data_IF_739809263130
#
_entry.id   IF_739809263130
#
_cell.length_a   1.000
_cell.length_b   1.000
_cell.length_c   1.000
_cell.angle_alpha   90.00
_cell.angle_beta   90.00
_cell.angle_gamma   90.00
#
_symmetry.space_group_name_H-M   'P 1'
#
loop_
_entity.id
_entity.type
_entity.pdbx_description
1 polymer ?
#
# COMPACT_ATOMS: atom_id res chain seq x y z
N UNK A 1 -9.97 13.22 -20.62
CA UNK A 1 -9.22 12.03 -20.94
C UNK A 1 -10.04 11.28 -21.44
N UNK A 2 -9.54 10.32 -22.61
CA UNK A 2 -10.17 9.77 -23.25
C UNK A 2 -10.38 7.79 -22.46
N UNK A 3 -10.70 7.18 -23.02
CA UNK A 3 -10.35 5.76 -22.46
C UNK A 3 -8.69 5.43 -22.44
N UNK A 4 -8.50 5.46 -23.35
CA UNK A 4 -6.67 5.06 -23.59
C UNK A 4 -5.96 6.08 -23.07
N UNK A 5 -5.98 7.33 -22.81
CA UNK A 5 -5.62 8.03 -21.97
C UNK A 5 -5.58 7.51 -20.70
N UNK A 6 -6.85 7.70 -20.39
CA UNK A 6 -7.15 6.77 -18.53
C UNK A 6 -5.88 5.90 -18.51
N UNK A 7 -6.42 4.74 -19.41
CA UNK A 7 -5.92 3.54 -18.63
C UNK A 7 -4.08 3.62 -18.63
N UNK A 8 -3.79 4.76 -19.35
CA UNK A 8 -1.98 5.06 -19.75
C UNK A 8 -1.76 5.38 -18.49
N UNK A 9 -2.71 6.43 -18.00
CA UNK A 9 -2.50 7.51 -16.47
C UNK A 9 -2.41 6.78 -15.52
N UNK A 10 -3.61 5.40 -15.20
CA UNK A 10 -3.79 4.76 -14.28
C UNK A 10 -2.31 3.54 -14.12
N UNK A 11 -1.63 3.45 -15.18
CA UNK A 11 -0.72 2.06 -15.53
C UNK A 11 0.34 3.38 -14.69
N UNK A 12 0.96 4.60 -15.26
CA UNK A 12 1.79 5.42 -15.16
C UNK A 12 2.14 5.22 -13.10
N UNK A 13 0.78 5.82 -12.40
CA UNK A 13 0.48 6.23 -11.34
C UNK A 13 0.34 4.55 -10.85
N UNK A 14 0.20 3.49 -11.21
CA UNK A 14 0.07 2.24 -10.47
C UNK A 14 1.95 1.89 -10.81
N UNK A 15 2.63 2.08 -11.53
CA UNK A 15 4.10 2.02 -11.27
C UNK A 15 4.71 2.76 -10.69
N UNK A 16 4.26 3.81 -10.20
CA UNK A 16 5.13 5.02 -8.85
C UNK A 16 5.00 4.56 -7.78
N UNK A 17 3.62 4.03 -7.08
CA UNK A 17 2.99 3.27 -6.20
C UNK A 17 3.59 2.12 -5.88
N UNK A 18 3.98 1.13 -6.78
CA UNK A 18 4.81 0.28 -6.33
C UNK A 18 6.33 0.14 -6.69
N UNK A 19 6.73 1.53 -7.04
CA UNK A 19 7.79 1.75 -6.69
C UNK A 19 8.05 2.54 -5.60
N UNK A 20 7.42 3.28 -5.07
CA UNK A 20 7.27 3.68 -3.27
C UNK A 20 7.04 2.38 -2.23
N UNK A 21 6.06 2.18 -2.36
CA UNK A 21 5.76 0.63 -1.64
C UNK A 21 7.27 -0.52 -1.66
N UNK A 22 8.02 -0.34 -2.69
CA UNK A 22 9.20 -1.23 -2.58
C UNK A 22 10.53 -0.27 -1.77
N UNK A 23 10.49 0.58 -1.66
CA UNK A 23 11.06 1.80 -0.98
C UNK A 23 11.21 1.68 0.20
N UNK A 24 10.00 1.72 0.52
CA UNK A 24 9.49 1.40 2.16
C UNK A 24 9.57 -0.47 2.42
N UNK A 25 9.45 -1.38 1.61
CA UNK A 25 9.92 -2.74 2.01
C UNK A 25 11.54 -2.83 2.19
N UNK A 26 12.45 -1.83 0.98
CA UNK A 26 13.46 -1.70 1.47
C UNK A 26 14.19 -1.17 2.34
N UNK A 27 13.81 -0.01 2.75
CA UNK A 27 14.08 0.71 3.64
C UNK A 27 13.31 0.48 5.56
N UNK A 28 12.05 0.01 5.15
CA UNK A 28 11.30 -0.22 6.13
C UNK A 28 11.13 0.31 7.50
N UNK A 29 10.49 0.41 8.18
CA UNK A 29 9.62 1.54 9.13
C UNK A 29 10.79 1.60 10.22
N UNK A 30 11.81 2.61 10.23
CA UNK A 30 13.17 2.50 11.37
C UNK A 30 14.28 1.66 11.13
N UNK A 31 14.28 1.59 9.48
CA UNK A 31 15.02 1.24 9.25
C UNK A 31 15.28 -0.58 9.42
N UNK A 32 14.28 -0.93 9.49
CA UNK A 32 13.98 -2.74 9.61
C UNK A 32 13.45 -3.27 8.76
N UNK A 33 13.36 -3.50 7.50
CA UNK A 33 12.39 -3.50 6.16
C UNK A 33 12.45 -5.69 7.13
N UNK A 34 13.57 -6.32 6.81
CA UNK A 34 13.01 -7.35 7.51
C UNK A 34 12.39 -8.12 8.82
N UNK A 35 11.60 -7.31 9.67
CA UNK A 35 10.96 -7.01 10.45
C UNK A 35 9.41 -6.75 9.73
N UNK A 36 9.76 -5.97 9.04
CA UNK A 36 8.62 -5.23 8.39
C UNK A 36 7.77 -6.19 7.83
N UNK A 37 8.66 -6.84 6.54
CA UNK A 37 7.68 -8.03 5.45
C UNK A 37 7.79 -9.17 6.27
N UNK A 38 8.20 -9.61 7.51
CA UNK A 38 8.04 -10.81 8.12
C UNK A 38 6.89 -10.94 8.62
N UNK A 39 6.61 -9.75 9.65
CA UNK A 39 5.74 -9.29 10.10
C UNK A 39 4.23 -9.28 9.25
N UNK A 40 4.05 -8.41 8.03
CA UNK A 40 3.03 -8.45 7.27
C UNK A 40 3.25 -10.16 6.98
N UNK A 41 3.89 -10.90 6.26
CA UNK A 41 4.01 -12.24 6.13
C UNK A 41 3.52 -13.13 7.24
N UNK A 42 3.08 -13.11 8.70
CA UNK A 42 2.90 -14.09 9.62
C UNK A 42 1.32 -13.16 10.19
N UNK A 43 1.05 -11.92 9.23
CA UNK A 43 0.21 -11.25 10.24
C UNK A 43 -0.97 -12.14 9.27
N UNK A 44 -2.16 -12.73 10.09
CA UNK A 44 -3.73 -12.92 9.73
C UNK A 44 -4.49 -12.03 8.53
N UNK A 45 -4.78 -12.56 7.93
CA UNK A 45 -5.51 -12.12 6.44
C UNK A 45 -6.46 -11.02 6.98
N UNK A 46 -7.46 -11.55 8.25
CA UNK A 46 -8.18 -10.82 8.70
C UNK A 46 -7.49 -9.12 9.55
N UNK A 47 -6.81 -9.59 10.04
CA UNK A 47 -5.52 -8.64 10.56
C UNK A 47 -5.08 -7.13 9.52
N UNK A 48 -4.64 -7.79 8.57
CA UNK A 48 -4.28 -7.00 7.37
C UNK A 48 -5.73 -6.25 6.90
N UNK A 49 -6.67 -7.05 6.40
CA UNK A 49 -7.87 -6.42 6.67
C UNK A 49 -8.40 -5.09 7.14
N UNK A 50 -8.29 -5.64 8.35
CA UNK A 50 -8.12 -4.40 9.64
C UNK A 50 -7.75 -3.13 9.66
N UNK A 51 -6.10 -3.33 9.21
CA UNK A 51 -5.27 -2.11 8.84
C UNK A 51 -5.49 -1.75 8.27
N UNK A 52 -5.85 -2.10 7.20
CA UNK A 52 -6.15 -1.34 5.59
C UNK A 52 -7.60 -0.88 5.65
N UNK A 53 -8.72 -1.07 6.73
CA UNK A 53 -10.07 -0.47 6.97
C UNK A 53 -9.31 0.95 7.51
N UNK A 54 -8.86 0.79 8.82
CA UNK A 54 -8.37 1.85 9.36
C UNK A 54 -7.45 3.05 8.58
N UNK A 55 -6.78 2.31 8.05
CA UNK A 55 -5.73 3.52 6.44
C UNK A 55 -6.93 3.92 5.96
N UNK A 56 -7.51 3.63 4.95
CA UNK A 56 -8.98 4.00 4.69
C UNK A 56 -9.40 5.30 5.42
N UNK A 57 -10.55 5.20 6.36
CA UNK A 57 -10.66 6.21 7.03
C UNK A 57 -10.04 6.89 7.94
N UNK A 58 -8.21 6.86 7.58
CA UNK A 58 -7.67 8.35 7.83
C UNK A 58 -7.42 8.94 6.43
N UNK A 59 -7.66 7.95 5.41
CA UNK A 59 -7.81 8.86 4.00
C UNK A 59 -9.35 10.04 4.19
N UNK A 60 -10.28 9.22 4.52
CA UNK A 60 -11.46 10.13 4.27
C UNK A 60 -11.26 10.98 5.37
N UNK A 61 -10.71 11.42 6.61
CA UNK A 61 -10.61 12.01 7.51
C UNK A 61 -9.63 13.26 7.33
N UNK A 62 -8.61 12.87 6.55
CA UNK A 62 -7.83 14.30 5.88
C UNK A 62 -7.80 14.76 4.59
N UNK A 63 -7.69 16.13 4.81
CA UNK A 63 -7.90 16.51 3.62
C UNK A 63 -6.49 17.08 3.22
N UNK A 64 -4.92 16.36 3.39
CA UNK A 64 -3.52 16.27 3.70
C UNK A 64 -3.63 15.81 2.47
N UNK A 65 -2.81 15.92 0.94
CA UNK A 65 -2.19 14.64 0.13
C UNK A 65 -1.73 13.84 0.04
N UNK A 66 -0.79 14.10 0.96
CA UNK A 66 0.59 13.69 1.51
C UNK A 66 0.18 12.38 2.54
N UNK A 67 -0.51 12.78 3.53
CA UNK A 67 -0.99 11.64 4.44
C UNK A 67 -2.03 11.20 3.07
N UNK A 68 -2.63 11.09 2.55
CA UNK A 68 -3.75 10.63 1.55
C UNK A 68 -3.07 9.37 0.87
N UNK A 69 -2.12 10.10 0.47
CA UNK A 69 -0.87 9.05 -0.27
C UNK A 69 -0.41 7.73 0.47
N UNK A 70 0.14 7.99 1.66
CA UNK A 70 1.10 7.51 2.24
C UNK A 70 0.05 6.43 3.03
N UNK A 71 -1.18 6.49 3.67
CA UNK A 71 -1.68 5.77 3.75
C UNK A 71 -2.56 5.08 2.67
N UNK A 72 -2.69 5.27 1.49
CA UNK A 72 -3.15 4.54 0.12
C UNK A 72 -1.78 3.43 -0.38
N UNK A 73 -0.53 4.27 -0.45
CA UNK A 73 0.55 2.94 -0.63
C UNK A 73 0.99 2.09 0.95
N UNK A 74 0.27 2.13 1.88
CA UNK A 74 0.27 1.41 2.65
C UNK A 74 -0.67 0.29 2.67
N UNK A 75 -2.02 0.74 2.46
CA UNK A 75 -3.27 -0.64 1.92
C UNK A 75 -2.79 -1.35 0.73
N UNK A 76 -2.13 -0.18 -0.14
CA UNK A 76 -1.51 -1.36 -1.29
C UNK A 76 -0.56 -2.68 -1.17
N UNK A 77 0.44 -2.15 -0.11
CA UNK A 77 1.00 -3.23 0.37
C UNK A 77 0.54 -4.38 1.43
N UNK A 78 -0.63 -3.86 2.16
CA UNK A 78 -1.47 -4.88 2.84
C UNK A 78 -2.21 -5.53 1.80
N UNK A 79 -2.51 -5.48 0.87
CA UNK A 79 -3.37 -5.82 0.16
C UNK A 79 -2.34 -6.96 -0.77
N UNK A 80 -1.29 -6.13 -1.05
CA UNK A 80 -0.18 -7.06 -2.22
C UNK A 80 -0.06 -8.51 -1.14
N UNK A 81 0.56 -8.44 0.24
CA UNK A 81 0.36 -9.41 1.10
C UNK A 81 -0.66 -10.49 1.41
N UNK A 82 -1.68 -9.83 0.88
CA UNK A 82 -3.33 -11.14 1.28
C UNK A 82 -2.88 -11.90 -0.11
N UNK A 83 -2.81 -11.47 -1.26
CA UNK A 83 -2.81 -11.74 -2.67
C UNK A 83 -1.72 -12.79 -2.75
N UNK A 84 -0.60 -12.74 -2.35
CA UNK A 84 0.66 -13.12 -2.21
C UNK A 84 0.35 -14.67 -1.61
N UNK A 85 -0.50 -14.29 -0.60
CA UNK A 85 -1.14 -16.03 0.32
C UNK A 85 -2.03 -16.51 -0.30
N UNK A 86 -2.89 -16.22 -1.33
CA UNK A 86 -4.01 -17.20 -1.73
C UNK A 86 -2.70 -17.71 -2.78
N UNK A 87 -1.60 -17.39 -3.33
CA UNK A 87 -0.78 -18.08 -4.48
C UNK A 87 -0.16 -19.06 -3.73
#
# INVERSE_FOLDING_TARGET
MNEAELRKHYQEVFTQAIGKMIDRQVDGYDGNSTDFLKSMNEADIQDLASVSKMKAIRIKNTNNPDTQEDNAIDIINYMTAIIGRLY
#
